data_IF_701341184368
#
_entry.id   IF_701341184368
#
_cell.length_a   1.000
_cell.length_b   1.000
_cell.length_c   1.000
_cell.angle_alpha   90.00
_cell.angle_beta   90.00
_cell.angle_gamma   90.00
#
_symmetry.space_group_name_H-M   'P 1'
#
loop_
_entity.id
_entity.type
_entity.pdbx_description
1 polymer ?
#
# COMPACT_ATOMS: atom_id res chain seq x y z
N UNK A 1 3.15 -8.66 -16.08
CA UNK A 1 4.32 -9.24 -14.71
C UNK A 1 2.92 -9.88 -13.67
N UNK A 2 2.86 -10.92 -13.85
CA UNK A 2 1.95 -11.77 -13.20
C UNK A 2 3.31 -12.17 -11.59
N UNK A 3 2.74 -11.36 -10.63
CA UNK A 3 2.89 -11.67 -9.38
C UNK A 3 2.28 -12.59 -8.96
N UNK A 4 2.96 -13.73 -8.99
CA UNK A 4 1.85 -14.83 -7.72
C UNK A 4 2.63 -14.83 -6.55
N UNK A 5 2.04 -14.17 -5.63
CA UNK A 5 2.19 -14.23 -4.18
C UNK A 5 1.98 -15.25 -3.67
N UNK A 6 2.90 -16.59 -2.84
CA UNK A 6 2.40 -17.99 -2.22
C UNK A 6 1.64 -17.88 -1.42
N UNK A 7 -0.07 -17.89 -1.22
CA UNK A 7 -0.56 -17.31 -0.23
C UNK A 7 -0.30 -18.30 0.81
N UNK A 8 0.07 -17.43 1.78
CA UNK A 8 0.58 -17.76 3.07
C UNK A 8 -0.27 -18.75 4.04
N UNK A 9 -0.31 -19.88 4.16
CA UNK A 9 -0.80 -20.93 4.81
C UNK A 9 -1.04 -20.83 6.16
N UNK A 10 -0.26 -19.34 7.02
CA UNK A 10 -0.54 -18.82 8.21
C UNK A 10 -0.09 -17.82 8.39
N UNK A 11 -0.78 -16.89 9.49
CA UNK A 11 0.07 -15.69 9.48
C UNK A 11 1.16 -15.09 9.19
N UNK A 12 1.71 -14.30 8.90
CA UNK A 12 2.75 -13.57 9.37
C UNK A 12 3.24 -12.93 9.57
N UNK A 13 4.28 -12.22 10.47
CA UNK A 13 4.71 -11.11 11.29
C UNK A 13 4.74 -10.10 10.64
N UNK A 14 4.37 -9.19 11.28
CA UNK A 14 4.59 -7.78 10.20
C UNK A 14 5.25 -6.66 10.98
N UNK A 15 6.24 -6.32 10.84
CA UNK A 15 7.27 -5.29 10.84
C UNK A 15 7.43 -3.96 10.48
N UNK A 16 7.02 -4.22 9.20
CA UNK A 16 6.81 -2.70 8.68
C UNK A 16 5.45 -2.56 7.59
N UNK A 17 4.55 -1.47 7.28
CA UNK A 17 3.77 -1.39 5.89
C UNK A 17 4.72 -0.58 5.56
N UNK A 18 4.42 -0.18 4.34
CA UNK A 18 5.32 0.32 2.99
C UNK A 18 3.82 0.49 2.41
N UNK A 19 3.52 1.92 1.82
CA UNK A 19 2.39 1.84 1.43
C UNK A 19 2.80 3.29 0.14
N UNK A 20 2.21 2.95 -1.24
CA UNK A 20 2.25 3.80 -1.93
C UNK A 20 1.09 4.87 -2.43
N UNK A 21 0.89 6.11 -2.27
CA UNK A 21 0.02 7.24 -2.36
C UNK A 21 -0.15 7.27 -3.59
N UNK A 22 -1.31 7.97 -4.50
CA UNK A 22 -1.85 8.04 -5.55
C UNK A 22 -1.13 7.55 -6.82
N UNK A 23 -1.68 6.14 -6.41
CA UNK A 23 -1.16 4.78 -7.65
C UNK A 23 -3.18 4.72 -8.35
N UNK A 24 -3.62 5.31 -8.26
CA UNK A 24 -4.67 5.85 -8.78
C UNK A 24 -4.92 7.11 -10.01
N UNK A 25 -5.13 7.35 -10.94
CA UNK A 25 -4.97 8.72 -11.85
C UNK A 25 -6.61 9.43 -11.14
N UNK A 26 -7.84 9.15 -11.12
CA UNK A 26 -8.78 9.50 -10.45
C UNK A 26 -8.72 10.05 -8.82
N UNK A 27 -8.31 9.27 -8.03
CA UNK A 27 -7.68 9.76 -6.63
C UNK A 27 -6.87 10.92 -6.81
N UNK A 28 -5.54 10.87 -7.41
CA UNK A 28 -5.13 12.56 -7.69
C UNK A 28 -5.55 13.66 -8.02
N UNK A 29 -6.43 13.42 -9.10
CA UNK A 29 -7.56 14.26 -9.26
C UNK A 29 -8.80 14.62 -8.27
N UNK A 30 -9.13 14.07 -7.46
CA UNK A 30 -9.76 13.86 -6.29
C UNK A 30 -9.69 14.90 -5.32
N UNK A 31 -7.91 14.91 -5.17
CA UNK A 31 -7.46 15.83 -4.38
C UNK A 31 -6.04 16.87 -4.71
N UNK A 32 -7.15 17.14 -5.94
CA UNK A 32 -6.50 18.29 -6.98
C UNK A 32 -4.85 18.22 -7.61
N UNK A 33 -3.84 16.65 -7.17
CA UNK A 33 -2.60 16.89 -7.50
C UNK A 33 -2.33 16.14 -8.40
N UNK A 34 -1.31 16.10 -8.92
CA UNK A 34 -0.42 15.94 -10.11
C UNK A 34 -0.15 14.02 -10.11
N UNK A 35 -0.31 13.03 -10.59
CA UNK A 35 0.10 11.96 -10.87
C UNK A 35 1.61 12.15 -10.77
N UNK A 36 2.40 11.05 -9.78
CA UNK A 36 3.84 11.23 -9.68
C UNK A 36 4.17 10.22 -10.79
N UNK A 37 5.52 10.98 -11.07
CA UNK A 37 6.37 10.15 -12.18
C UNK A 37 6.87 9.22 -11.71
N UNK A 38 7.43 8.87 -10.34
CA UNK A 38 8.10 8.15 -9.27
C UNK A 38 6.96 7.68 -8.24
N UNK A 39 6.77 6.07 -7.91
CA UNK A 39 6.01 5.60 -6.92
C UNK A 39 5.83 6.65 -5.35
N UNK A 40 5.34 7.42 -4.96
CA UNK A 40 5.36 7.99 -3.68
C UNK A 40 5.30 7.02 -2.46
N UNK A 41 6.23 6.59 -2.14
CA UNK A 41 6.31 5.78 -0.75
C UNK A 41 6.10 6.41 0.46
N UNK A 42 5.51 5.64 1.51
CA UNK A 42 5.31 6.49 2.80
C UNK A 42 5.13 5.26 3.41
N UNK A 43 5.55 4.84 4.84
CA UNK A 43 5.94 3.80 6.14
C UNK A 43 4.60 4.20 7.15
N UNK A 44 3.97 3.19 7.65
CA UNK A 44 3.12 3.11 8.79
C UNK A 44 3.97 1.66 9.79
N UNK A 45 3.85 2.19 11.21
CA UNK A 45 4.36 0.88 11.85
C UNK A 45 3.18 0.49 12.36
N UNK A 46 3.66 -0.73 12.23
CA UNK A 46 3.14 -2.02 12.70
C UNK A 46 1.73 -2.02 13.52
N UNK A 47 1.84 -0.92 14.78
CA UNK A 47 0.86 -0.90 15.28
C UNK A 47 -0.26 -0.43 14.88
N UNK A 48 -0.14 0.08 13.78
CA UNK A 48 -1.38 0.46 12.68
C UNK A 48 -2.31 -0.57 12.03
N UNK A 49 -1.67 -1.70 12.05
CA UNK A 49 -2.67 -2.91 11.32
C UNK A 49 -3.44 -3.57 12.33
N UNK A 50 -4.70 -3.33 11.67
CA UNK A 50 -5.73 -4.15 12.42
C UNK A 50 -6.69 -5.24 11.54
N UNK A 51 -7.22 -5.82 12.04
CA UNK A 51 -8.04 -7.29 11.22
C UNK A 51 -9.38 -6.62 10.91
N UNK A 52 -9.62 -6.64 9.44
CA UNK A 52 -10.90 -6.48 9.20
C UNK A 52 -11.77 -7.43 10.09
N UNK A 53 -12.78 -6.63 10.53
CA UNK A 53 -14.21 -7.13 11.37
C UNK A 53 -14.87 -8.66 10.85
#
# INVERSE_FOLDING_TARGET
MKITLPTPSKPVPVGKLLCIGRNYADHAEEMNRDVPDEPMVFLKPPSALIRTG
#
